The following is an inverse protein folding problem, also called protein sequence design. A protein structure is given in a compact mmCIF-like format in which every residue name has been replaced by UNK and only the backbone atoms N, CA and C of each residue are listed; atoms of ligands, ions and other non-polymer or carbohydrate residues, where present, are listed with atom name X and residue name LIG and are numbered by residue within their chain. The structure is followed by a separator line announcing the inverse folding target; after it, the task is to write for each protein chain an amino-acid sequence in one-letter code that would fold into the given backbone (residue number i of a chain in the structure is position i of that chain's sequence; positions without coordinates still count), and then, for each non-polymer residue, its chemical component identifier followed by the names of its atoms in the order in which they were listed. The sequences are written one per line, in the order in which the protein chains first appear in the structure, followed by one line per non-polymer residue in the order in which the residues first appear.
data_IF_087755169649
#
_entry.id   IF_087755169649
#
_cell.length_a   1.000
_cell.length_b   1.000
_cell.length_c   1.000
_cell.angle_alpha   90.00
_cell.angle_beta   90.00
_cell.angle_gamma   90.00
#
_symmetry.space_group_name_H-M   'P 1'
#
loop_
_entity.id
_entity.type
_entity.pdbx_description
1 polymer ?
#
# COMPACT_ATOMS: atom_id res chain seq x y z
N UNK A 1 -5.40 -11.20 -4.64
CA UNK A 1 -3.48 -10.04 -5.12
C UNK A 1 -4.30 -8.89 -5.06
N UNK A 2 -3.23 -8.33 -4.29
CA UNK A 2 -2.95 -7.07 -3.69
C UNK A 2 -1.63 -5.93 -4.21
N UNK A 3 -2.12 -4.96 -4.55
CA UNK A 3 -0.85 -4.37 -5.25
C UNK A 3 -1.29 -2.42 -4.75
N UNK A 4 -0.03 -2.45 -3.81
CA UNK A 4 -0.27 -0.32 -3.47
C UNK A 4 0.43 0.10 -4.35
N UNK A 5 0.12 1.37 -4.65
CA UNK A 5 0.26 2.14 -5.86
C UNK A 5 0.46 3.52 -5.25
N UNK A 6 1.15 4.53 -5.99
CA UNK A 6 0.66 6.08 -5.49
C UNK A 6 0.87 6.88 -6.89
N UNK A 7 -0.64 7.60 -6.91
CA UNK A 7 -0.92 8.30 -7.64
C UNK A 7 -1.10 9.93 -7.65
N UNK A 8 0.08 10.91 -7.66
CA UNK A 8 -0.14 12.45 -7.63
C UNK A 8 -0.62 12.91 -9.15
N UNK A 9 -0.91 14.17 -8.83
CA UNK A 9 -1.81 14.60 -10.00
C UNK A 9 -2.01 16.26 -9.89
N UNK A 10 -0.73 17.16 -10.24
CA UNK A 10 -0.95 18.56 -9.79
C UNK A 10 -1.33 19.82 -10.76
N UNK A 11 -2.43 18.90 -12.10
CA UNK A 11 -2.68 19.77 -13.04
C UNK A 11 -4.25 20.11 -12.42
N UNK A 12 -4.25 21.21 -13.14
CA UNK A 12 -5.99 21.74 -12.49
C UNK A 12 -6.94 20.60 -12.94
N UNK A 13 -6.89 19.90 -13.33
CA UNK A 13 -7.69 19.06 -13.78
C UNK A 13 -7.72 17.79 -12.86
N UNK A 14 -6.62 17.88 -12.10
CA UNK A 14 -5.76 16.30 -11.40
C UNK A 14 -6.56 15.10 -10.42
N UNK A 15 -8.02 16.16 -10.20
CA UNK A 15 -8.86 15.23 -9.76
C UNK A 15 -9.78 13.95 -10.93
N UNK A 16 -10.31 14.37 -11.73
CA UNK A 16 -10.79 14.40 -13.25
C UNK A 16 -9.35 13.07 -13.73
N UNK A 17 -8.33 13.80 -13.73
CA UNK A 17 -7.18 12.86 -14.23
C UNK A 17 -7.14 11.13 -13.43
N UNK A 18 -7.40 11.32 -12.20
CA UNK A 18 -6.95 10.17 -11.24
C UNK A 18 -8.34 9.82 -11.81
N UNK A 19 -9.80 9.60 -11.80
CA UNK A 19 -10.84 9.27 -11.66
C UNK A 19 -10.98 8.69 -13.10
N UNK A 20 -10.79 9.42 -13.94
CA UNK A 20 -10.45 8.67 -15.46
C UNK A 20 -9.36 7.73 -15.31
N UNK A 21 -8.02 8.11 -14.90
CA UNK A 21 -6.99 6.65 -14.79
C UNK A 21 -7.36 5.49 -14.02
N UNK A 22 -8.29 5.64 -12.29
CA UNK A 22 -9.04 4.82 -11.91
C UNK A 22 -10.02 3.72 -12.52
N UNK A 23 -10.78 4.64 -13.28
CA UNK A 23 -12.27 4.30 -13.79
C UNK A 23 -11.20 2.90 -15.56
N UNK A 24 -10.12 3.68 -15.74
CA UNK A 24 -9.74 2.71 -17.34
C UNK A 24 -8.97 1.47 -16.27
N UNK A 25 -8.36 2.00 -15.51
CA UNK A 25 -8.00 0.56 -14.52
C UNK A 25 -8.93 -0.16 -14.09
N UNK A 26 -10.36 0.26 -13.82
CA UNK A 26 -11.27 -0.55 -13.59
C UNK A 26 -11.99 -1.25 -14.64
N UNK A 27 -11.66 -0.79 -15.74
CA UNK A 27 -12.71 -1.50 -16.92
C UNK A 27 -11.21 -2.40 -18.00
N UNK A 28 -10.32 -2.45 -17.25
CA UNK A 28 -9.42 -3.50 -17.49
C UNK A 28 -9.91 -4.89 -16.56
N UNK A 29 -10.66 -4.77 -15.55
CA UNK A 29 -11.43 -5.65 -14.96
C UNK A 29 -12.22 -6.52 -15.96
N UNK A 30 -12.18 -7.90 -15.97
CA UNK A 30 -12.55 -8.97 -16.31
C UNK A 30 -14.09 -9.79 -15.45
N UNK A 31 -15.20 -10.23 -16.11
CA UNK A 31 -16.03 -11.18 -15.29
C UNK A 31 -15.08 -12.10 -13.67
N UNK A 32 -14.01 -12.67 -14.86
CA UNK A 32 -13.60 -13.74 -13.84
C UNK A 32 -12.59 -13.23 -12.96
N UNK A 33 -11.86 -11.90 -12.44
CA UNK A 33 -11.02 -11.11 -12.10
C UNK A 33 -11.48 -9.74 -11.69
N UNK A 34 -12.02 -9.67 -11.02
CA UNK A 34 -12.96 -8.04 -10.51
C UNK A 34 -11.81 -7.29 -9.84
N UNK A 35 -11.37 -6.13 -10.73
CA UNK A 35 -10.13 -5.26 -10.14
C UNK A 35 -11.75 -4.58 -8.84
N UNK A 36 -10.56 -4.55 -7.96
CA UNK A 36 -11.13 -3.54 -7.10
C UNK A 36 -10.37 -2.25 -6.00
N UNK A 37 -10.36 -0.91 -6.30
CA UNK A 37 -9.65 0.04 -6.55
C UNK A 37 -9.91 1.20 -5.30
N UNK A 38 -9.36 0.90 -3.62
CA UNK A 38 -9.94 1.37 -2.80
C UNK A 38 -8.66 2.87 -2.23
N UNK A 39 -9.23 3.67 -1.76
CA UNK A 39 -8.16 4.76 -1.30
C UNK A 39 -7.64 4.45 0.12
N UNK A 40 -6.48 4.04 0.67
CA UNK A 40 -6.17 4.00 2.09
C UNK A 40 -5.77 5.43 2.45
N UNK A 41 -4.71 6.17 1.71
CA UNK A 41 -4.97 7.91 2.61
C UNK A 41 -4.30 8.25 0.69
N UNK A 42 -4.62 9.92 0.48
CA UNK A 42 -4.19 10.63 -0.36
C UNK A 42 -2.68 10.76 -0.11
N UNK A 43 -1.65 10.52 -0.99
CA UNK A 43 -1.83 9.73 -2.76
C UNK A 43 -1.75 8.07 -2.57
N UNK A 44 -1.84 7.46 -1.74
CA UNK A 44 -2.04 6.00 -1.50
C UNK A 44 -3.19 5.32 -2.08
N UNK A 45 -3.01 4.67 -2.71
CA UNK A 45 -4.00 3.39 -3.10
C UNK A 45 -4.05 2.19 -3.16
N UNK A 46 -4.89 1.04 -3.18
CA UNK A 46 -4.79 -0.25 -3.20
C UNK A 46 -5.43 -0.82 -4.29
N UNK A 47 -5.12 -1.31 -4.58
CA UNK A 47 -5.71 -2.46 -5.87
C UNK A 47 -5.44 -3.77 -5.40
N UNK A 48 -7.00 -4.49 -5.64
CA UNK A 48 -7.12 -6.07 -5.32
C UNK A 48 -7.75 -6.36 -5.89
N UNK A 49 -8.04 -7.71 -6.32
CA UNK A 49 -8.29 -8.48 -7.24
C UNK A 49 -8.57 -9.82 -6.58
N UNK A 50 -9.56 -10.42 -6.41
CA UNK A 50 -9.70 -12.04 -6.23
C UNK A 50 -9.93 -12.93 -7.58
N UNK A 51 -8.93 -13.88 -7.36
CA UNK A 51 -8.91 -14.83 -8.88
C UNK A 51 -8.36 -15.96 -8.35
N UNK A 52 -8.81 -17.33 -9.27
CA UNK A 52 -8.39 -18.48 -8.66
C UNK A 52 -7.06 -19.23 -10.03
N UNK A 53 -6.78 -17.99 -10.94
CA UNK A 53 -5.66 -17.90 -11.48
C UNK A 53 -4.29 -17.26 -11.28
N UNK A 54 -3.44 -17.38 -10.24
CA UNK A 54 -2.33 -16.33 -9.52
C UNK A 54 -2.01 -15.76 -10.89
N UNK A 55 -1.20 -16.60 -11.94
CA UNK A 55 -0.33 -16.16 -12.38
C UNK A 55 -1.09 -15.45 -14.08
N UNK A 56 -2.22 -15.44 -14.63
CA UNK A 56 -3.16 -14.31 -15.22
C UNK A 56 -3.65 -13.84 -14.40
N UNK A 57 -4.15 -13.28 -13.01
CA UNK A 57 -4.41 -12.30 -12.26
C UNK A 57 -3.17 -11.32 -11.80
N UNK A 58 -2.16 -11.58 -12.02
CA UNK A 58 -0.99 -10.90 -11.70
C UNK A 58 -0.67 -10.22 -13.08
N UNK A 59 -0.23 -10.48 -13.96
CA UNK A 59 -0.42 -10.12 -15.22
C UNK A 59 -1.68 -9.07 -15.65
N UNK A 60 -2.74 -9.65 -15.31
CA UNK A 60 -3.97 -8.55 -15.26
C UNK A 60 -3.87 -7.60 -14.58
N UNK A 61 -3.57 -7.74 -13.28
CA UNK A 61 -3.41 -6.20 -12.15
C UNK A 61 -2.03 -5.52 -12.53
N UNK A 62 -0.72 -6.24 -13.20
CA UNK A 62 0.04 -5.12 -14.12
C UNK A 62 -0.45 -4.57 -15.04
N UNK A 63 -1.09 -5.25 -16.36
CA UNK A 63 -1.71 -4.40 -17.14
C UNK A 63 -2.32 -3.27 -16.92
N UNK A 64 -3.80 -3.42 -16.10
CA UNK A 64 -4.65 -2.99 -15.37
C UNK A 64 -3.61 -1.21 -14.58
N UNK A 65 -2.44 -1.46 -13.93
CA UNK A 65 -1.23 -0.60 -13.86
C UNK A 65 -0.70 -0.07 -14.68
N UNK A 66 -0.36 -0.67 -15.51
CA UNK A 66 0.34 -0.02 -16.96
C UNK A 66 -1.02 1.03 -17.40
N UNK A 67 -1.84 0.61 -17.50
CA UNK A 67 -3.16 1.66 -18.63
C UNK A 67 -3.19 3.07 -17.50
N UNK A 68 -3.63 2.63 -15.84
CA UNK A 68 -3.47 3.46 -15.01
C UNK A 68 -2.34 4.53 -15.26
N UNK A 69 -0.80 3.91 -15.52
CA UNK A 69 -0.13 5.11 -15.43
C UNK A 69 -0.37 5.83 -16.43
N UNK A 70 -0.27 5.25 -17.96
CA UNK A 70 -0.33 5.93 -18.98
C UNK A 70 -1.14 6.78 -18.88
N UNK A 71 -2.57 7.09 -18.44
CA UNK A 71 -3.39 7.67 -18.35
C UNK A 71 -2.66 8.83 -17.87
N UNK A 72 -2.25 8.74 -16.51
CA UNK A 72 -1.90 9.73 -15.46
C UNK A 72 -0.88 10.65 -16.27
N UNK A 73 0.07 9.60 -16.92
CA UNK A 73 1.22 10.66 -17.47
C UNK A 73 0.99 11.39 -18.51
N UNK A 74 -0.67 10.91 -19.42
CA UNK A 74 -0.83 11.89 -20.43
C UNK A 74 -1.68 13.02 -19.46
N UNK A 75 -1.96 13.15 -18.33
CA UNK A 75 -2.29 14.12 -17.98
C UNK A 75 -1.56 15.14 -16.81
N UNK A 76 -0.21 14.98 -16.95
CA UNK A 76 1.14 15.21 -16.55
C UNK A 76 0.70 14.93 -14.50
N UNK A 77 0.71 13.92 -14.79
CA UNK A 77 0.32 13.73 -13.55
C UNK A 77 1.69 12.39 -13.25
N UNK A 78 2.07 11.66 -12.05
CA UNK A 78 3.34 10.87 -11.45
C UNK A 78 2.23 10.03 -11.04
N UNK A 79 2.83 8.41 -11.53
CA UNK A 79 2.19 7.20 -11.08
C UNK A 79 3.75 6.40 -10.22
N UNK A 80 3.53 5.92 -9.50
CA UNK A 80 4.25 5.09 -8.78
C UNK A 80 4.06 3.66 -7.76
N UNK A 81 4.80 2.73 -8.19
CA UNK A 81 4.69 1.63 -7.37
C UNK A 81 5.30 1.65 -6.40
N UNK A 82 4.41 1.02 -5.06
CA UNK A 82 5.05 0.89 -3.95
C UNK A 82 4.80 -0.68 -3.30
N UNK A 83 4.06 -0.95 -3.59
CA UNK A 83 3.92 -2.60 -3.59
C UNK A 83 3.49 -3.32 -4.88
N UNK A 84 4.17 -4.09 -5.24
CA UNK A 84 4.06 -4.70 -6.95
C UNK A 84 3.06 -5.64 -6.40
N UNK A 85 2.17 -6.38 -7.87
CA UNK A 85 0.70 -7.17 -7.49
C UNK A 85 1.73 -8.46 -6.96
N UNK A 86 1.23 -8.71 -5.76
CA UNK A 86 1.60 -9.76 -4.98
C UNK A 86 0.38 -10.48 -4.50
N UNK A 87 0.47 -12.09 -4.16
CA UNK A 87 -0.31 -12.71 -4.34
C UNK A 87 -0.67 -12.76 -2.89
N UNK A 88 -1.54 -12.26 -2.07
CA UNK A 88 -2.03 -12.13 -0.64
C UNK A 88 -2.88 -13.36 -0.49
N UNK A 89 -2.14 -14.23 0.57
CA UNK A 89 -3.28 -15.55 1.08
C UNK A 89 -3.70 -15.10 2.67
N UNK A 90 -4.59 -15.85 3.18
CA UNK A 90 -5.05 -15.89 4.14
C UNK A 90 -4.24 -15.83 5.30
N UNK A 91 -3.28 -16.51 5.14
CA UNK A 91 -1.89 -16.87 5.72
C UNK A 91 -1.47 -16.14 6.13
N UNK A 92 -0.89 -15.05 5.54
CA UNK A 92 -0.16 -13.86 5.67
C UNK A 92 -0.68 -12.98 6.32
N UNK A 93 -1.94 -12.74 6.75
CA UNK A 93 -2.84 -12.00 7.72
C UNK A 93 -2.40 -11.95 9.28
N UNK A 94 -2.28 -13.64 9.64
CA UNK A 94 -1.61 -13.84 10.91
C UNK A 94 -0.40 -13.77 10.79
N UNK A 95 0.41 -13.90 10.04
CA UNK A 95 2.03 -13.85 10.20
C UNK A 95 2.45 -12.00 10.24
N UNK A 96 1.63 -11.42 9.44
CA UNK A 96 2.15 -9.49 9.45
C UNK A 96 1.26 -9.51 11.13
N UNK A 97 0.20 -10.02 11.50
CA UNK A 97 -0.57 -9.54 13.00
C UNK A 97 0.37 -9.88 14.04
N UNK A 98 0.87 -10.85 14.12
CA UNK A 98 2.25 -11.54 15.16
C UNK A 98 3.64 -10.57 14.72
N UNK A 99 3.97 -10.28 13.75
CA UNK A 99 4.77 -9.68 13.78
C UNK A 99 4.81 -7.80 14.50
N UNK A 100 2.91 -7.36 14.26
CA UNK A 100 2.80 -6.14 15.02
C UNK A 100 3.37 -6.31 15.96
N UNK A 101 2.62 -7.70 17.14
CA UNK A 101 2.23 -7.99 18.02
C UNK A 101 3.55 -8.25 18.71
N UNK A 102 4.44 -8.60 18.05
CA UNK A 102 6.14 -8.93 18.55
C UNK A 102 6.64 -7.25 18.66
N UNK A 103 6.51 -6.69 17.98
CA UNK A 103 7.30 -5.04 17.71
C UNK A 103 6.70 -4.09 19.22
N UNK A 104 5.12 -4.12 19.09
CA UNK A 104 4.44 -3.74 20.41
C UNK A 104 5.31 -4.43 21.86
N UNK A 105 5.29 -5.55 21.81
CA UNK A 105 6.28 -6.16 22.84
C UNK A 105 7.46 -5.67 23.27
N UNK A 106 8.19 -5.88 22.49
CA UNK A 106 9.50 -5.21 22.17
C UNK A 106 9.45 -3.82 22.44
N UNK A 107 8.78 -2.47 21.88
CA UNK A 107 8.68 -1.49 22.16
C UNK A 107 8.42 -1.38 23.75
N UNK A 108 7.86 -2.12 24.70
CA UNK A 108 6.71 -1.69 25.98
C UNK A 108 7.73 -2.73 26.71
N UNK A 109 8.76 -3.45 26.55
CA UNK A 109 9.81 -3.57 27.22
C UNK A 109 11.19 -2.63 27.13
N UNK A 110 11.36 -1.80 26.18
CA UNK A 110 12.51 -1.20 26.22
C UNK A 110 12.12 0.64 27.21
N UNK A 111 11.00 0.67 27.66
CA UNK A 111 10.91 1.62 28.44
C UNK A 111 10.88 1.36 30.08
N UNK A 112 11.31 0.94 30.88
CA UNK A 112 12.03 0.74 32.23
C UNK A 112 13.08 0.24 32.53
N UNK A 113 14.50 1.16 32.45
CA UNK A 113 15.25 0.45 33.35
C UNK A 113 16.45 1.97 33.11
N UNK A 114 16.16 3.03 33.88
CA UNK A 114 17.04 3.68 34.49
C UNK A 114 16.59 4.54 35.64
N UNK A 115 16.13 4.29 37.08
CA UNK A 115 15.80 4.68 38.01
C UNK A 115 16.84 3.70 39.36
N UNK A 116 17.33 4.40 40.30
CA UNK A 116 18.76 3.92 41.31
C UNK A 116 19.98 3.86 40.86
N UNK A 117 20.89 4.83 41.66
CA UNK A 117 20.93 5.04 42.37
C UNK A 117 21.90 6.57 43.09
N UNK A 118 22.22 6.22 44.37
CA UNK A 118 22.34 7.68 45.54
C UNK A 118 24.15 7.80 45.59
N UNK A 119 23.88 9.16 46.00
CA UNK A 119 24.89 9.41 46.99
C UNK A 119 26.77 10.09 46.76
N UNK A 120 26.64 11.06 47.00
CA UNK A 120 28.39 11.91 47.90
C UNK A 120 29.45 12.57 46.61
N UNK A 121 29.31 13.18 46.72
CA UNK A 121 30.23 14.40 47.41
C UNK A 121 29.99 16.06 47.64
N UNK A 122 29.75 16.94 48.35
CA UNK A 122 30.16 18.48 48.26
C UNK A 122 31.22 18.92 49.32
N UNK A 123 32.38 18.44 49.13
CA UNK A 123 33.67 18.91 50.14
C UNK A 123 33.88 20.45 49.47
N UNK A 124 34.79 21.01 50.37
CA UNK A 124 35.01 22.64 50.33
C UNK A 124 35.99 22.69 49.64
#
# INVERSE_FOLDING_TARGET
IRADIEVSCFSYDGIDAIKEALIAGKNCSTESMPIKINLIAAPHFVVTTQTLDRENGLTAVNDALNVVKETIEKYGGKFTIKEEARVVTDVDDNDIKKKIELAELEEEEGSDEEDEDESEDEDD
#
